data_IF_262843994465
#
_entry.id   IF_262843994465
#
_cell.length_a   1.000
_cell.length_b   1.000
_cell.length_c   1.000
_cell.angle_alpha   90.00
_cell.angle_beta   90.00
_cell.angle_gamma   90.00
#
_symmetry.space_group_name_H-M   'P 1'
#
loop_
_entity.id
_entity.type
_entity.pdbx_description
1 polymer ?
#
# COMPACT_ATOMS: atom_id res chain seq x y z
N UNK A 1 35.99 -11.35 -22.09
CA UNK A 1 36.64 -11.48 -20.86
C UNK A 1 36.04 -10.27 -19.70
N UNK A 2 36.00 -9.05 -20.66
CA UNK A 2 35.36 -7.80 -19.52
C UNK A 2 34.12 -7.69 -18.99
N UNK A 3 33.25 -8.34 -20.12
CA UNK A 3 31.92 -8.27 -20.08
C UNK A 3 31.62 -8.75 -18.88
N UNK A 4 32.18 -9.65 -18.22
CA UNK A 4 31.37 -10.80 -17.81
C UNK A 4 31.04 -10.24 -15.96
N UNK A 5 32.09 -9.06 -15.86
CA UNK A 5 31.81 -8.21 -14.75
C UNK A 5 30.68 -7.53 -14.62
N UNK A 6 30.46 -7.00 -15.65
CA UNK A 6 29.17 -5.98 -15.96
C UNK A 6 28.45 -6.51 -15.72
N UNK A 7 27.87 -8.04 -15.74
CA UNK A 7 26.81 -8.71 -15.58
C UNK A 7 26.63 -8.71 -14.18
N UNK A 8 27.80 -9.17 -13.38
CA UNK A 8 27.27 -9.20 -12.37
C UNK A 8 27.26 -8.25 -11.31
N UNK A 9 27.34 -6.69 -11.79
CA UNK A 9 27.13 -5.77 -11.16
C UNK A 9 25.52 -5.38 -11.74
N UNK A 10 25.03 -5.48 -12.32
CA UNK A 10 23.36 -5.27 -12.65
C UNK A 10 23.15 -6.29 -12.09
N UNK A 11 23.32 -7.62 -11.71
CA UNK A 11 22.48 -8.66 -11.16
C UNK A 11 22.59 -8.13 -9.18
N UNK A 12 23.42 -7.89 -8.96
CA UNK A 12 23.45 -6.97 -7.58
C UNK A 12 22.16 -5.75 -7.40
N UNK A 13 22.38 -5.16 -8.40
CA UNK A 13 21.61 -3.70 -8.38
C UNK A 13 19.96 -4.07 -8.37
N UNK A 14 19.84 -5.02 -9.27
CA UNK A 14 18.42 -5.85 -9.47
C UNK A 14 17.65 -5.91 -8.30
N UNK A 15 19.11 -6.66 -7.46
CA UNK A 15 17.87 -7.11 -6.67
C UNK A 15 17.99 -6.32 -5.34
N UNK A 16 18.77 -5.62 -5.23
CA UNK A 16 18.21 -4.71 -4.19
C UNK A 16 17.41 -3.82 -4.07
N UNK A 17 17.02 -3.18 -5.51
CA UNK A 17 15.91 -2.70 -6.13
C UNK A 17 14.43 -3.50 -5.47
N UNK A 18 14.44 -4.57 -6.33
CA UNK A 18 13.42 -5.28 -5.74
C UNK A 18 12.66 -5.20 -4.42
N UNK A 19 13.91 -5.92 -3.64
CA UNK A 19 13.70 -5.73 -2.30
C UNK A 19 13.06 -4.56 -1.39
N UNK A 20 13.34 -3.39 -2.24
CA UNK A 20 12.89 -2.42 -1.35
C UNK A 20 11.46 -1.91 -1.47
N UNK A 21 10.63 -2.81 -2.09
CA UNK A 21 9.28 -2.15 -2.85
C UNK A 21 7.88 -3.33 -2.53
N UNK A 22 7.24 -3.22 -2.00
CA UNK A 22 6.96 -4.42 -1.56
C UNK A 22 5.73 -4.53 -0.87
N UNK A 23 6.36 -3.81 0.47
CA UNK A 23 5.27 -3.78 1.88
C UNK A 23 5.15 -2.75 2.51
N UNK A 24 3.87 -2.46 3.10
CA UNK A 24 3.79 -1.12 3.36
C UNK A 24 4.41 -1.09 5.16
N UNK A 25 4.54 0.21 5.52
CA UNK A 25 5.55 0.28 6.63
C UNK A 25 4.21 0.03 7.72
N UNK A 26 4.89 -0.58 9.02
CA UNK A 26 4.34 -0.88 9.99
C UNK A 26 3.83 0.30 10.52
N UNK A 27 2.71 0.27 11.38
CA UNK A 27 2.10 1.56 12.08
C UNK A 27 1.86 0.46 13.70
N UNK A 28 1.92 1.69 14.44
CA UNK A 28 1.91 1.29 15.84
C UNK A 28 1.47 2.56 16.52
N UNK A 29 1.10 2.49 18.02
CA UNK A 29 0.43 3.10 18.70
C UNK A 29 1.09 4.50 18.83
N UNK A 30 2.38 4.62 18.69
CA UNK A 30 3.38 5.37 18.99
C UNK A 30 3.68 6.21 18.10
N UNK A 31 2.98 5.91 16.68
CA UNK A 31 4.10 6.69 15.86
C UNK A 31 3.28 8.12 15.45
N UNK A 32 3.95 9.29 14.99
CA UNK A 32 3.73 10.51 15.24
C UNK A 32 2.71 11.45 13.82
N UNK A 33 1.55 11.83 14.33
CA UNK A 33 0.92 12.22 13.06
C UNK A 33 1.42 12.49 11.87
N UNK A 34 3.10 12.96 11.61
CA UNK A 34 2.98 12.95 10.25
C UNK A 34 3.19 11.62 9.35
N UNK A 35 3.65 10.70 10.39
CA UNK A 35 4.14 9.41 9.53
C UNK A 35 2.63 8.71 9.25
N UNK A 36 1.62 9.08 10.32
CA UNK A 36 0.39 8.64 10.55
C UNK A 36 -0.08 8.97 8.79
N UNK A 37 -0.04 10.21 8.79
CA UNK A 37 -0.67 10.75 7.23
C UNK A 37 0.51 10.24 5.96
N UNK A 38 1.45 10.14 6.23
CA UNK A 38 2.39 9.89 4.72
C UNK A 38 2.23 8.61 4.92
N UNK A 39 1.47 7.54 5.82
CA UNK A 39 1.46 6.12 5.82
C UNK A 39 -0.25 5.83 5.03
N UNK A 40 -0.96 7.21 5.43
CA UNK A 40 -2.25 7.03 4.68
C UNK A 40 -2.22 8.05 3.58
N UNK A 41 -1.46 8.09 2.97
CA UNK A 41 -0.87 8.81 1.00
C UNK A 41 -0.39 7.45 0.72
N UNK A 42 0.02 6.87 1.22
CA UNK A 42 0.85 5.36 0.49
C UNK A 42 -0.95 4.51 0.35
N UNK A 43 -1.45 4.62 1.31
CA UNK A 43 -2.05 3.60 1.28
C UNK A 43 -3.28 4.23 0.39
N UNK A 44 -3.04 5.91 0.23
CA UNK A 44 -4.16 5.79 -1.39
C UNK A 44 -3.56 5.40 -2.34
N UNK A 45 -2.39 5.37 -2.38
CA UNK A 45 -1.65 4.67 -3.73
C UNK A 45 -2.27 3.40 -3.78
N UNK A 46 -2.09 2.28 -2.71
CA UNK A 46 -2.39 1.22 -3.11
C UNK A 46 -3.99 0.86 -3.28
N UNK A 47 -4.79 1.90 -2.86
CA UNK A 47 -6.23 1.97 -3.32
C UNK A 47 -6.45 2.25 -4.54
N UNK A 48 -5.93 3.23 -5.15
CA UNK A 48 -5.87 3.30 -6.59
C UNK A 48 -5.26 1.93 -7.72
N UNK A 49 -4.59 1.87 -7.42
CA UNK A 49 -3.73 0.61 -7.69
C UNK A 49 -4.78 -0.51 -7.81
N UNK A 50 -5.87 -0.36 -6.85
CA UNK A 50 -6.07 -1.55 -6.46
C UNK A 50 -7.41 -1.79 -7.61
N UNK A 51 -8.21 0.08 -7.81
CA UNK A 51 -9.40 0.25 -8.84
C UNK A 51 -8.47 -0.06 -10.18
N UNK A 52 -7.40 0.06 -10.47
CA UNK A 52 -7.41 -0.20 -11.83
C UNK A 52 -6.95 -1.44 -12.11
N UNK A 53 -6.77 -2.40 -11.29
CA UNK A 53 -6.37 -3.77 -11.06
C UNK A 53 -7.57 -4.47 -11.46
N UNK A 54 -8.62 -4.01 -10.48
CA UNK A 54 -10.31 -4.49 -10.19
C UNK A 54 -10.54 -3.87 -11.89
N UNK A 55 -10.49 -3.07 -12.30
CA UNK A 55 -11.16 -2.13 -13.83
C UNK A 55 -10.32 -3.21 -14.46
N UNK A 56 -9.14 -4.05 -14.94
CA UNK A 56 -8.69 -4.69 -15.91
C UNK A 56 -9.16 -6.24 -15.42
N UNK A 57 -9.89 -6.49 -14.36
CA UNK A 57 -10.29 -7.73 -14.33
C UNK A 57 -9.07 -8.63 -13.84
N UNK A 58 -8.47 -8.18 -12.88
CA UNK A 58 -7.00 -8.67 -12.31
C UNK A 58 -7.49 -9.34 -10.96
N UNK A 59 -7.16 -10.07 -10.61
CA UNK A 59 -7.65 -10.55 -9.21
C UNK A 59 -7.13 -10.23 -8.36
N UNK A 60 -7.64 -10.05 -7.21
CA UNK A 60 -7.23 -9.14 -6.03
C UNK A 60 -6.24 -9.44 -5.37
N UNK A 61 -5.40 -8.74 -4.94
CA UNK A 61 -3.84 -9.28 -4.81
C UNK A 61 -3.69 -8.67 -3.35
N UNK A 62 -3.41 -9.35 -2.08
CA UNK A 62 -3.14 -8.83 -1.06
C UNK A 62 -1.84 -8.77 -0.23
N UNK A 63 -1.31 -8.08 0.76
CA UNK A 63 -0.07 -8.13 1.16
C UNK A 63 -0.48 -9.45 2.18
N UNK A 64 1.32 -9.81 2.69
CA UNK A 64 1.01 -10.95 3.54
C UNK A 64 0.69 -10.09 4.67
N UNK A 65 0.31 -10.61 5.65
CA UNK A 65 -0.34 -9.91 7.07
C UNK A 65 0.34 -10.37 8.36
N UNK A 66 1.30 -9.48 9.16
CA UNK A 66 2.19 -10.40 9.97
C UNK A 66 1.89 -9.84 11.35
N UNK A 67 0.31 -9.51 11.34
CA UNK A 67 -0.04 -8.64 12.75
C UNK A 67 -0.05 -7.40 13.24
N UNK A 68 0.38 -6.35 12.04
CA UNK A 68 0.88 -5.08 11.96
C UNK A 68 -0.30 -4.45 11.73
N UNK A 69 -0.47 -3.69 12.31
CA UNK A 69 -1.60 -2.75 11.30
C UNK A 69 -1.15 -2.30 9.91
N UNK A 70 -0.51 -2.37 8.75
CA UNK A 70 0.41 -1.69 7.97
C UNK A 70 -0.44 -2.23 6.99
N UNK A 71 -0.03 -3.79 7.20
CA UNK A 71 -0.81 -4.34 5.77
C UNK A 71 -2.20 -5.02 6.28
N UNK A 72 -2.83 -5.15 7.71
CA UNK A 72 -4.18 -5.13 7.48
C UNK A 72 -4.59 -4.26 7.27
N UNK A 73 -4.38 -2.79 7.52
CA UNK A 73 -5.46 -1.83 7.14
C UNK A 73 -5.38 -1.22 5.56
N UNK A 74 -4.74 -1.84 5.22
CA UNK A 74 -3.95 -1.63 2.93
C UNK A 74 -5.03 -2.68 2.74
N UNK A 75 -5.14 -3.99 3.69
CA UNK A 75 -5.79 -5.03 3.24
C UNK A 75 -7.25 -4.90 2.89
N UNK A 76 -7.59 -4.57 4.33
CA UNK A 76 -9.24 -3.99 3.82
C UNK A 76 -9.78 -2.75 3.27
N UNK A 77 -8.75 -1.97 2.78
CA UNK A 77 -9.03 -0.99 1.86
C UNK A 77 -9.21 -1.45 0.30
N UNK A 78 -7.85 -2.31 0.28
CA UNK A 78 -8.01 -3.62 -1.49
C UNK A 78 -9.29 -3.96 -1.11
N UNK A 79 -9.78 -5.21 -0.25
CA UNK A 79 -10.98 -5.55 -0.12
C UNK A 79 -12.28 -4.85 -0.79
N UNK A 80 -12.24 -3.32 -0.21
CA UNK A 80 -13.55 -2.80 -0.60
C UNK A 80 -13.62 -2.48 -1.76
N UNK A 81 -12.46 -1.82 -2.28
CA UNK A 81 -11.98 -1.62 -3.58
C UNK A 81 -12.89 -2.33 -4.41
N UNK A 82 -12.64 -3.43 -3.93
CA UNK A 82 -12.91 -4.94 -5.10
C UNK A 82 -14.30 -5.13 -4.61
N UNK A 83 -14.97 -4.85 -3.42
CA UNK A 83 -16.15 -5.19 -3.39
C UNK A 83 -17.39 -3.91 -3.80
N UNK A 84 -16.98 -2.62 -3.58
CA UNK A 84 -17.67 -1.58 -3.94
C UNK A 84 -17.84 -1.38 -5.49
N UNK A 85 -18.78 -1.43 -6.16
CA UNK A 85 -18.25 -1.20 -7.70
C UNK A 85 -18.61 0.63 -7.69
N UNK A 86 -19.47 1.11 -6.81
CA UNK A 86 -19.98 2.54 -6.43
C UNK A 86 -18.50 3.44 -6.66
N UNK A 87 -17.47 2.79 -6.64
CA UNK A 87 -15.97 3.18 -6.27
C UNK A 87 -15.55 3.49 -7.92
N UNK A 88 -16.02 3.82 -8.59
CA UNK A 88 -16.22 3.50 -10.24
C UNK A 88 -14.91 4.87 -10.85
N UNK A 89 -13.99 5.78 -10.29
CA UNK A 89 -13.31 6.38 -10.22
C UNK A 89 -11.85 6.61 -9.88
N UNK A 90 -10.89 6.81 -10.54
CA UNK A 90 -9.17 6.84 -9.78
C UNK A 90 -9.45 7.75 -8.61
N UNK A 91 -10.32 8.94 -8.54
CA UNK A 91 -10.55 9.85 -7.87
C UNK A 91 -11.17 9.43 -6.50
N UNK A 92 -12.08 8.87 -6.88
CA UNK A 92 -12.62 8.14 -5.40
C UNK A 92 -12.14 7.17 -5.09
N UNK A 93 -11.43 6.46 -6.17
CA UNK A 93 -10.32 5.16 -5.41
C UNK A 93 -9.70 5.64 -4.43
N UNK A 94 -9.03 7.13 -4.43
CA UNK A 94 -8.19 7.82 -3.79
C UNK A 94 -8.81 8.63 -2.90
N UNK A 95 -9.84 9.10 -2.86
CA UNK A 95 -10.74 9.26 -2.14
C UNK A 95 -11.12 8.82 -0.50
N UNK A 96 -11.43 7.17 -1.26
CA UNK A 96 -11.88 6.61 -0.08
C UNK A 96 -10.76 5.57 0.62
N UNK A 97 -9.77 5.66 -0.31
CA UNK A 97 -8.54 4.88 0.47
C UNK A 97 -7.45 5.78 1.42
N UNK A 98 -7.87 7.37 1.20
CA UNK A 98 -7.15 8.29 1.71
C UNK A 98 -8.12 8.24 3.28
N UNK A 99 -9.42 8.68 3.12
CA UNK A 99 -9.93 9.41 3.78
C UNK A 99 -10.55 7.73 5.37
N UNK A 100 -10.75 6.27 3.87
CA UNK A 100 -10.75 4.98 5.34
C UNK A 100 -9.44 4.80 6.26
N UNK A 101 -8.40 5.12 5.50
CA UNK A 101 -7.40 5.04 6.14
C UNK A 101 -6.85 5.79 7.01
N UNK A 102 -7.46 7.19 7.34
CA UNK A 102 -7.67 8.52 8.34
C UNK A 102 -8.38 7.80 9.35
N UNK A 103 -9.63 7.26 8.85
CA UNK A 103 -10.71 6.81 9.89
C UNK A 103 -10.36 5.61 10.66
N UNK A 104 -9.14 4.50 10.37
CA UNK A 104 -8.74 3.25 10.78
C UNK A 104 -7.81 4.27 12.03
N UNK A 105 -7.22 4.73 11.46
CA UNK A 105 -5.94 5.40 12.01
C UNK A 105 -6.45 6.02 13.10
N UNK A 106 -7.68 6.91 13.09
CA UNK A 106 -8.46 7.89 14.16
C UNK A 106 -8.33 7.03 15.17
N UNK A 107 -9.64 5.73 14.44
CA UNK A 107 -10.20 4.97 15.66
C UNK A 107 -9.15 3.99 16.37
N UNK A 108 -7.80 3.66 15.77
CA UNK A 108 -6.68 3.31 16.22
C UNK A 108 -6.16 4.17 17.48
N UNK A 109 -5.75 5.43 16.85
CA UNK A 109 -4.72 6.01 17.87
C UNK A 109 -6.06 7.63 17.96
N UNK A 110 -6.60 7.57 19.08
CA UNK A 110 -7.64 8.98 19.34
C UNK A 110 -6.99 9.81 19.84
N UNK A 111 -7.19 11.09 19.06
CA UNK A 111 -6.39 12.35 19.83
C UNK A 111 -7.27 12.68 20.42
N UNK A 112 -6.77 13.76 21.30
CA UNK A 112 -7.11 14.10 22.33
C UNK A 112 -6.48 15.41 22.65
#
# INVERSE_FOLDING_TARGET
MMKQFSLLLLALLTSGAALAHGHPAPVDDSMPDAQKIRFCERVRDHALQAFYNRERGRPMKLFDEDGSDGPRITNIIIKRIYEEPQISSPKKAETFGRGTCNELMGSKFPSE
#
